data_IF_535949541912
#
_entry.id   IF_535949541912
#
_cell.length_a   1.000
_cell.length_b   1.000
_cell.length_c   1.000
_cell.angle_alpha   90.00
_cell.angle_beta   90.00
_cell.angle_gamma   90.00
#
_symmetry.space_group_name_H-M   'P 1'
#
loop_
_entity.id
_entity.type
_entity.pdbx_description
1 polymer ?
#
# COMPACT_ATOMS: atom_id res chain seq x y z
N UNK A 1 18.55 15.41 -21.72
CA UNK A 1 17.92 14.60 -20.94
C UNK A 1 16.99 13.75 -21.24
N UNK A 2 17.17 12.32 -21.11
CA UNK A 2 16.19 11.37 -21.57
C UNK A 2 15.02 11.48 -21.31
N UNK A 3 14.03 11.99 -21.79
CA UNK A 3 12.71 12.46 -21.32
C UNK A 3 11.69 11.10 -20.66
N UNK A 4 11.81 9.87 -21.27
CA UNK A 4 11.96 8.46 -20.69
C UNK A 4 12.06 8.71 -18.92
N UNK A 5 13.40 8.98 -18.72
CA UNK A 5 13.85 9.16 -17.28
C UNK A 5 12.33 9.98 -16.68
N UNK A 6 12.88 11.12 -17.05
CA UNK A 6 11.66 12.38 -16.28
C UNK A 6 10.03 11.57 -15.98
N UNK A 7 9.86 11.30 -16.88
CA UNK A 7 8.31 10.66 -17.04
C UNK A 7 8.94 9.39 -16.16
N UNK A 8 9.27 8.26 -15.88
CA UNK A 8 9.29 7.54 -15.03
C UNK A 8 9.38 7.70 -13.92
N UNK A 9 10.53 9.14 -13.33
CA UNK A 9 10.31 9.61 -11.80
C UNK A 9 9.30 10.10 -11.45
N UNK A 10 8.63 11.13 -12.88
CA UNK A 10 7.13 11.68 -12.85
C UNK A 10 6.21 10.44 -12.35
N UNK A 11 6.10 9.48 -12.83
CA UNK A 11 5.24 8.85 -13.14
C UNK A 11 5.33 8.00 -11.67
N UNK A 12 6.49 7.62 -10.99
CA UNK A 12 6.81 7.11 -9.70
C UNK A 12 6.27 7.86 -8.45
N UNK A 13 6.52 9.18 -8.58
CA UNK A 13 6.34 10.05 -7.57
C UNK A 13 4.62 9.68 -7.58
N UNK A 14 3.67 10.62 -8.81
CA UNK A 14 2.52 10.32 -8.64
C UNK A 14 2.06 8.80 -8.61
N UNK A 15 2.16 8.10 -8.51
CA UNK A 15 1.97 6.69 -8.18
C UNK A 15 2.20 6.35 -7.21
N UNK A 16 3.24 6.87 -6.11
CA UNK A 16 3.35 6.75 -4.73
C UNK A 16 2.51 8.19 -4.08
N UNK A 17 2.22 9.11 -4.79
CA UNK A 17 1.12 9.45 -3.65
C UNK A 17 -0.06 9.18 -3.96
N UNK A 18 -0.26 8.87 -4.92
CA UNK A 18 -1.79 8.44 -5.21
C UNK A 18 -1.97 7.14 -5.04
N UNK A 19 -1.51 5.92 -4.61
CA UNK A 19 -1.44 5.04 -4.22
C UNK A 19 -1.19 4.71 -2.48
N UNK A 20 -0.18 5.27 -2.09
CA UNK A 20 0.14 5.57 -0.41
C UNK A 20 -1.17 6.40 0.17
N UNK A 21 -1.88 7.42 -0.79
CA UNK A 21 -2.55 8.66 -0.01
C UNK A 21 -4.37 7.96 0.09
N UNK A 22 -4.52 6.64 -0.96
CA UNK A 22 -5.37 6.38 -1.06
C UNK A 22 -5.36 5.03 -0.07
N UNK A 23 -4.48 3.85 -0.20
CA UNK A 23 -4.46 2.33 0.44
C UNK A 23 -4.05 2.76 1.53
N UNK A 24 -2.58 3.27 2.23
CA UNK A 24 -2.49 3.56 3.35
C UNK A 24 -3.36 3.99 3.90
N UNK A 25 -4.16 5.14 4.04
CA UNK A 25 -5.00 5.28 5.42
C UNK A 25 -6.35 4.24 5.24
N UNK A 26 -6.58 3.47 4.05
CA UNK A 26 -7.53 2.42 4.41
C UNK A 26 -6.67 0.99 5.30
N UNK A 27 -5.48 0.82 5.34
CA UNK A 27 -4.82 0.01 6.13
C UNK A 27 -4.57 0.32 7.57
N UNK A 28 -3.86 1.74 7.38
CA UNK A 28 -3.32 2.65 8.43
C UNK A 28 -4.38 3.48 9.68
N UNK A 29 -5.44 3.63 8.91
CA UNK A 29 -6.37 4.79 9.17
C UNK A 29 -6.85 3.97 10.74
N UNK A 30 -6.97 3.14 10.90
CA UNK A 30 -7.53 2.75 12.05
C UNK A 30 -6.34 2.57 13.27
N UNK A 31 -5.38 2.20 12.90
CA UNK A 31 -4.30 2.27 13.85
C UNK A 31 -3.39 3.70 13.79
N UNK A 32 -4.05 4.96 13.10
CA UNK A 32 -3.67 6.09 13.62
C UNK A 32 -5.12 6.39 14.32
N UNK A 33 -6.34 6.55 14.19
CA UNK A 33 -7.35 6.70 14.98
C UNK A 33 -7.35 5.91 16.47
N UNK A 34 -7.26 5.12 16.26
CA UNK A 34 -6.95 4.35 18.27
C UNK A 34 -5.47 4.49 18.66
N UNK A 35 -4.23 5.72 18.34
CA UNK A 35 -3.22 5.76 18.83
C UNK A 35 -3.22 7.63 18.80
N UNK A 36 -4.53 8.31 17.98
CA UNK A 36 -4.43 9.58 18.04
C UNK A 36 -3.85 10.44 19.02
N UNK A 37 -3.93 9.55 20.73
CA UNK A 37 -3.19 10.07 21.36
C UNK A 37 -1.57 10.26 21.57
N UNK A 38 -0.97 9.57 20.43
CA UNK A 38 0.47 9.45 20.57
C UNK A 38 0.96 10.59 19.23
N UNK A 39 2.08 11.10 19.36
CA UNK A 39 2.58 12.36 18.53
C UNK A 39 2.90 11.74 17.11
N UNK A 40 2.07 12.19 16.02
CA UNK A 40 2.23 11.91 14.75
C UNK A 40 3.90 11.03 14.30
N UNK A 41 4.72 11.97 14.70
CA UNK A 41 6.30 11.05 14.38
C UNK A 41 6.21 9.50 14.93
N UNK A 42 5.74 9.44 15.92
CA UNK A 42 5.97 7.87 16.43
C UNK A 42 5.26 7.02 15.51
N UNK A 43 4.10 7.57 15.34
CA UNK A 43 3.05 6.14 14.30
C UNK A 43 4.14 6.50 13.39
N UNK A 44 4.51 7.66 12.67
CA UNK A 44 4.90 7.28 11.69
C UNK A 44 6.55 6.59 11.34
N UNK A 45 6.95 6.71 12.29
CA UNK A 45 8.53 5.91 12.65
C UNK A 45 8.34 4.27 12.62
N UNK A 46 7.16 3.85 13.68
CA UNK A 46 6.90 2.52 13.21
C UNK A 46 6.35 2.47 11.84
N UNK A 47 5.62 3.10 11.17
CA UNK A 47 5.05 2.77 9.68
C UNK A 47 6.43 2.74 8.41
N UNK A 48 7.15 3.21 8.67
CA UNK A 48 7.98 3.86 7.78
C UNK A 48 9.41 2.77 8.01
N UNK A 49 9.37 2.54 9.58
CA UNK A 49 10.67 1.26 9.96
C UNK A 49 10.27 -0.09 8.84
N UNK A 50 8.70 -0.28 9.34
CA UNK A 50 8.17 -1.52 8.24
C UNK A 50 8.19 -0.97 6.92
N UNK A 51 7.78 -0.38 6.58
CA UNK A 51 8.01 0.16 5.12
C UNK A 51 9.67 -0.07 4.26
N UNK A 52 10.96 0.42 5.26
CA UNK A 52 11.95 0.42 4.85
C UNK A 52 12.71 -0.84 5.50
N UNK A 53 12.33 -1.80 6.10
CA UNK A 53 12.56 -3.18 6.30
C UNK A 53 11.89 -3.90 4.94
N UNK A 54 10.96 -4.08 4.51
CA UNK A 54 10.14 -4.40 3.39
C UNK A 54 10.87 -4.12 2.30
N UNK A 55 10.71 -2.54 2.10
CA UNK A 55 11.52 -2.21 0.84
C UNK A 55 13.03 -3.13 0.70
N UNK A 56 14.26 -2.77 1.84
CA UNK A 56 15.12 -3.35 1.54
C UNK A 56 15.06 -4.99 1.66
N UNK A 57 14.43 -5.72 2.31
CA UNK A 57 14.36 -6.83 1.91
C UNK A 57 14.15 -7.31 0.83
N UNK A 58 12.98 -6.88 0.02
CA UNK A 58 12.52 -6.79 -1.14
C UNK A 58 14.14 -6.90 -2.30
N UNK A 59 14.29 -5.81 -2.48
CA UNK A 59 15.69 -5.26 -2.71
C UNK A 59 16.91 -6.33 -2.78
N UNK A 60 17.15 -6.69 -1.41
CA UNK A 60 18.26 -7.20 -1.23
C UNK A 60 18.27 -9.10 -1.71
N UNK A 61 17.17 -9.45 -1.72
CA UNK A 61 16.28 -10.91 -2.11
C UNK A 61 16.12 -11.44 -3.28
N UNK A 62 15.77 -10.04 -4.23
CA UNK A 62 15.08 -10.52 -5.65
C UNK A 62 16.15 -9.32 -6.52
N UNK A 63 17.19 -9.58 -6.43
CA UNK A 63 18.67 -9.09 -7.05
C UNK A 63 18.36 -7.70 -7.47
N UNK A 64 17.85 -6.57 -6.67
CA UNK A 64 17.44 -5.13 -6.89
C UNK A 64 15.74 -5.18 -7.02
N UNK A 65 14.89 -6.29 -7.18
CA UNK A 65 13.31 -5.83 -7.28
C UNK A 65 12.85 -5.91 -6.28
N UNK A 66 12.45 -4.45 -6.05
CA UNK A 66 11.57 -4.08 -5.12
C UNK A 66 9.88 -4.72 -4.71
N UNK A 67 9.50 -4.83 -6.43
CA UNK A 67 8.38 -5.26 -6.10
C UNK A 67 7.93 -7.17 -6.15
N UNK A 68 8.88 -7.87 -5.68
CA UNK A 68 8.57 -9.47 -5.15
C UNK A 68 8.78 -9.96 -6.62
N UNK A 69 9.53 -9.96 -7.61
CA UNK A 69 9.23 -10.31 -9.04
C UNK A 69 7.79 -10.38 -9.57
N UNK A 70 6.90 -9.42 -8.96
CA UNK A 70 5.42 -9.55 -9.28
C UNK A 70 5.19 -8.26 -10.96
N UNK A 71 6.64 -7.77 -10.93
CA UNK A 71 6.47 -6.93 -12.38
C UNK A 71 7.17 -7.92 -13.69
N UNK A 72 7.77 -8.90 -12.68
CA UNK A 72 8.36 -9.92 -14.29
C UNK A 72 7.44 -10.02 -15.45
N UNK A 73 6.40 -10.13 -14.89
CA UNK A 73 5.33 -10.41 -16.30
C UNK A 73 5.06 -8.90 -17.12
N UNK A 74 5.23 -7.59 -16.42
CA UNK A 74 5.02 -6.63 -16.68
C UNK A 74 6.93 -5.76 -17.55
N UNK A 75 6.95 -5.87 -18.72
CA UNK A 75 8.09 -5.42 -19.01
C UNK A 75 8.21 -3.82 -19.34
N UNK A 76 9.31 -3.09 -19.03
CA UNK A 76 9.15 -1.54 -19.21
C UNK A 76 8.76 -0.84 -21.08
N UNK A 77 7.98 -0.37 -20.63
CA UNK A 77 8.04 0.42 -22.16
C UNK A 77 8.85 0.97 -22.77
N UNK A 78 9.42 1.05 -24.21
CA UNK A 78 10.73 1.43 -24.49
C UNK A 78 10.40 2.12 -25.70
N UNK A 79 10.44 3.40 -26.00
CA UNK A 79 10.29 4.65 -25.58
C UNK A 79 9.34 4.71 -23.91
N UNK A 80 9.62 5.41 -23.04
CA UNK A 80 8.84 5.45 -22.24
C UNK A 80 8.02 6.90 -22.04
N UNK A 81 6.63 6.55 -22.73
CA UNK A 81 6.21 8.14 -23.15
C UNK A 81 5.29 8.90 -22.16
N UNK A 82 5.03 10.01 -22.45
CA UNK A 82 3.94 10.97 -21.38
C UNK A 82 2.61 10.35 -21.33
N UNK A 83 2.56 9.23 -21.80
CA UNK A 83 0.71 8.70 -21.79
C UNK A 83 0.70 7.93 -20.89
N UNK A 84 2.05 7.22 -20.15
CA UNK A 84 2.09 6.38 -19.01
C UNK A 84 1.66 7.31 -17.32
N UNK A 85 1.90 8.32 -17.46
CA UNK A 85 1.29 9.11 -16.55
C UNK A 85 -0.26 9.38 -16.53
N UNK A 86 -1.09 9.01 -17.44
CA UNK A 86 -2.37 9.17 -17.40
C UNK A 86 -2.73 7.97 -16.46
N UNK A 87 -2.43 7.43 -15.46
CA UNK A 87 -3.23 6.65 -15.02
C UNK A 87 -3.16 6.73 -13.23
N UNK A 88 -1.76 7.36 -12.80
CA UNK A 88 -1.85 7.97 -11.58
C UNK A 88 -2.10 9.33 -11.63
N UNK A 89 -2.21 9.86 -12.31
CA UNK A 89 -3.09 11.19 -12.57
C UNK A 89 -4.39 10.66 -12.37
N UNK A 90 -5.35 10.28 -13.32
CA UNK A 90 -6.55 9.63 -12.41
C UNK A 90 -6.91 9.49 -11.26
N UNK A 91 -5.81 8.52 -10.98
CA UNK A 91 -6.04 8.19 -9.69
C UNK A 91 -5.81 9.64 -8.12
N UNK A 92 -5.40 10.35 -9.12
CA UNK A 92 -5.03 11.54 -7.85
C UNK A 92 -6.34 12.04 -7.94
N UNK A 93 -6.84 12.28 -9.59
CA UNK A 93 -8.40 12.86 -9.32
C UNK A 93 -9.67 12.28 -8.57
N UNK A 94 -9.33 10.86 -8.69
CA UNK A 94 -10.35 10.00 -8.16
C UNK A 94 -10.21 9.90 -6.57
N UNK A 95 -9.13 9.86 -5.95
CA UNK A 95 -8.78 9.82 -4.57
C UNK A 95 -9.26 11.41 -3.73
N UNK A 96 -8.73 12.43 -4.71
CA UNK A 96 -9.40 13.83 -3.82
C UNK A 96 -10.82 13.76 -4.15
N UNK A 97 -11.69 12.98 -5.05
CA UNK A 97 -13.47 12.87 -5.02
C UNK A 97 -13.44 11.92 -3.67
N UNK A 98 -12.57 11.10 -2.83
CA UNK A 98 -12.70 10.35 -2.06
C UNK A 98 -13.78 8.84 -2.58
N UNK A 99 -13.94 8.58 -4.04
CA UNK A 99 -13.90 7.65 -4.29
C UNK A 99 -13.24 6.20 -4.24
N UNK A 100 -13.03 5.55 -3.49
CA UNK A 100 -12.46 4.20 -3.42
C UNK A 100 -11.90 3.78 -4.82
N UNK A 101 -10.95 3.49 -5.41
CA UNK A 101 -10.39 2.69 -6.70
C UNK A 101 -9.51 1.65 -6.37
N UNK A 102 -9.68 0.73 -7.15
CA UNK A 102 -8.93 -0.44 -7.30
C UNK A 102 -7.15 0.19 -7.71
N UNK A 103 -6.48 0.97 -7.45
CA UNK A 103 -4.87 1.59 -7.63
C UNK A 103 -4.40 0.41 -8.76
N UNK A 104 -4.27 -0.90 -8.23
CA UNK A 104 -3.50 -1.88 -8.80
C UNK A 104 -4.27 -2.15 -10.18
N UNK A 105 -5.71 -2.17 -10.10
CA UNK A 105 -6.59 -2.38 -11.27
C UNK A 105 -6.35 -1.11 -12.63
N UNK A 106 -6.54 -0.05 -12.55
CA UNK A 106 -5.81 1.13 -12.83
C UNK A 106 -4.85 1.18 -13.40
N UNK A 107 -3.78 0.79 -12.82
CA UNK A 107 -2.11 0.94 -13.35
C UNK A 107 -1.95 -0.58 -14.15
N UNK A 108 -1.75 -1.40 -13.39
CA UNK A 108 -1.24 -2.42 -14.09
C UNK A 108 -1.85 -2.94 -15.30
N UNK A 109 -3.43 -3.04 -15.53
CA UNK A 109 -3.99 -3.10 -16.39
C UNK A 109 -3.39 -2.01 -18.26
N UNK A 110 -3.84 -0.69 -17.63
CA UNK A 110 -3.01 0.13 -18.48
C UNK A 110 -1.52 -0.65 -19.13
N UNK A 111 -0.34 -0.78 -17.89
CA UNK A 111 1.27 -1.59 -18.58
C UNK A 111 0.90 -2.95 -19.26
N UNK A 112 -0.24 -3.74 -19.10
CA UNK A 112 -0.20 -4.84 -19.85
C UNK A 112 -1.82 -5.55 -20.10
N UNK A 113 -2.87 -4.76 -20.81
CA UNK A 113 -4.08 -5.27 -20.84
C UNK A 113 -4.32 -6.83 -21.50
N UNK A 114 -3.44 -7.46 -21.67
CA UNK A 114 -3.13 -8.52 -21.74
C UNK A 114 -3.90 -9.40 -20.42
N UNK A 115 -3.45 -8.95 -19.30
CA UNK A 115 -3.86 -9.42 -18.03
C UNK A 115 -5.03 -9.28 -17.24
N UNK A 116 -6.39 -8.34 -18.36
CA UNK A 116 -7.05 -7.44 -17.56
C UNK A 116 -8.37 -8.44 -17.03
N UNK A 117 -8.13 -10.10 -18.31
CA UNK A 117 -9.71 -10.52 -17.55
C UNK A 117 -9.01 -11.50 -16.60
N UNK A 118 -7.92 -12.18 -16.57
CA UNK A 118 -7.77 -12.26 -15.03
C UNK A 118 -7.62 -11.77 -13.83
N UNK A 119 -7.21 -10.50 -13.99
CA UNK A 119 -7.30 -9.36 -12.91
C UNK A 119 -8.58 -9.43 -12.39
N UNK A 120 -9.96 -9.00 -13.88
CA UNK A 120 -11.26 -8.49 -13.20
C UNK A 120 -11.69 -9.87 -12.74
N UNK A 121 -11.51 -11.20 -12.88
CA UNK A 121 -11.67 -12.47 -12.61
C UNK A 121 -11.24 -12.68 -10.69
N UNK A 122 -10.11 -12.16 -10.68
CA UNK A 122 -9.50 -12.62 -9.44
C UNK A 122 -9.74 -11.20 -8.38
N UNK A 123 -10.11 -10.19 -8.62
CA UNK A 123 -10.96 -9.26 -7.94
C UNK A 123 -12.29 -9.30 -7.55
N UNK A 124 -12.93 -10.04 -8.59
CA UNK A 124 -14.40 -10.55 -8.35
C UNK A 124 -14.49 -11.50 -7.46
N UNK A 125 -13.65 -12.03 -7.74
CA UNK A 125 -13.83 -13.42 -6.87
C UNK A 125 -13.22 -13.36 -5.61
N UNK A 126 -12.09 -12.32 -5.56
CA UNK A 126 -11.54 -12.07 -3.97
C UNK A 126 -12.93 -11.00 -3.21
N UNK A 127 -13.70 -9.77 -3.83
CA UNK A 127 -14.26 -9.50 -3.27
C UNK A 127 -15.69 -10.47 -2.71
N UNK A 128 -16.31 -11.24 -3.60
CA UNK A 128 -17.42 -11.95 -3.34
C UNK A 128 -16.44 -12.96 -2.28
N UNK A 129 -15.50 -13.58 -1.40
CA UNK A 129 -15.02 -14.35 -0.93
C UNK A 129 -15.04 -13.82 0.48
N UNK A 130 -14.63 -12.31 0.06
CA UNK A 130 -14.05 -11.16 1.50
C UNK A 130 -15.70 -11.16 2.21
N UNK A 131 -16.32 -10.77 1.33
CA UNK A 131 -17.93 -10.35 1.60
C UNK A 131 -18.69 -11.18 2.57
N UNK A 132 -18.31 -12.51 1.70
CA UNK A 132 -19.16 -13.77 2.56
C UNK A 132 -18.39 -14.12 3.86
N UNK A 133 -17.15 -14.16 3.99
CA UNK A 133 -16.17 -14.53 4.80
C UNK A 133 -16.57 -13.26 6.24
N UNK A 134 -16.56 -12.44 6.00
CA UNK A 134 -17.03 -11.21 6.53
C UNK A 134 -18.35 -11.54 7.05
N UNK A 135 -19.24 -11.71 6.69
CA UNK A 135 -20.68 -11.85 6.92
C UNK A 135 -20.69 -12.68 8.11
N UNK A 136 -19.62 -14.13 7.82
CA UNK A 136 -19.64 -15.29 8.61
C UNK A 136 -18.83 -14.80 9.99
N UNK A 137 -17.96 -13.92 9.87
CA UNK A 137 -17.29 -13.67 11.19
C UNK A 137 -18.12 -13.28 12.06
N UNK A 138 -18.29 -11.76 11.38
CA UNK A 138 -19.97 -11.06 11.86
C UNK A 138 -20.93 -11.88 12.73
N UNK A 139 -21.37 -12.54 11.94
CA UNK A 139 -22.51 -13.22 12.70
C UNK A 139 -22.03 -14.14 13.70
N UNK A 140 -20.53 -15.06 13.94
CA UNK A 140 -20.29 -15.45 14.90
C UNK A 140 -19.71 -14.51 15.71
N UNK A 141 -19.36 -13.80 15.69
CA UNK A 141 -18.50 -12.84 16.83
C UNK A 141 -19.36 -11.41 17.40
N UNK A 142 -19.91 -10.96 16.53
CA UNK A 142 -21.04 -9.86 16.97
C UNK A 142 -21.65 -10.22 18.46
N UNK A 143 -22.39 -10.96 18.49
CA UNK A 143 -23.28 -11.45 19.52
C UNK A 143 -22.94 -11.73 20.87
N UNK A 144 -20.99 -12.08 20.73
CA UNK A 144 -20.15 -12.54 22.05
C UNK A 144 -19.24 -11.17 22.21
N UNK A 145 -18.88 -10.92 21.23
CA UNK A 145 -18.17 -9.60 21.61
C UNK A 145 -18.69 -8.20 21.73
N UNK A 146 -19.77 -7.78 20.88
CA UNK A 146 -20.66 -6.77 21.44
C UNK A 146 -21.38 -6.64 22.54
N UNK A 147 -21.51 -7.55 23.26
CA UNK A 147 -22.04 -7.52 24.49
C UNK A 147 -21.00 -7.56 25.45
N UNK A 148 -19.83 -8.52 25.27
CA UNK A 148 -18.29 -8.44 26.41
C UNK A 148 -18.25 -6.92 26.08
N UNK A 149 -17.51 -6.54 25.41
CA UNK A 149 -16.91 -5.02 24.80
C UNK A 149 -18.20 -3.89 25.58
N UNK A 150 -19.13 -3.83 25.65
CA UNK A 150 -20.11 -2.94 25.80
C UNK A 150 -20.23 -3.11 27.42
N UNK A 151 -20.03 -3.86 27.96
CA UNK A 151 -20.49 -3.99 29.69
C UNK A 151 -18.97 -4.29 30.31
N UNK A 152 -18.15 -4.23 29.75
CA UNK A 152 -16.65 -4.21 30.58
C UNK A 152 -15.74 -3.14 30.03
N UNK A 153 -15.30 -2.57 31.41
CA UNK A 153 -14.35 -1.09 30.68
C UNK A 153 -12.94 -2.38 31.11
N UNK A 154 -12.10 -1.97 29.27
CA UNK A 154 -11.00 -2.27 29.84
C UNK A 154 -9.94 -1.93 31.07
N UNK A 155 -9.22 -3.14 31.55
CA UNK A 155 -8.58 -3.16 32.51
C UNK A 155 -7.01 -2.31 31.97
N UNK A 156 -6.40 -1.39 33.12
CA UNK A 156 -4.84 -1.24 32.37
C UNK A 156 -4.16 -2.55 31.86
N UNK A 157 -4.07 -3.70 33.14
CA UNK A 157 -3.84 -4.18 32.17
C UNK A 157 -3.73 -5.42 30.84
N UNK A 158 -4.76 -5.10 30.03
CA UNK A 158 -5.55 -5.98 28.91
C UNK A 158 -5.28 -4.78 28.18
N UNK A 159 -5.30 -3.29 28.22
CA UNK A 159 -4.54 -1.87 27.41
C UNK A 159 -3.13 -2.09 27.31
N UNK A 160 -2.34 -2.90 28.08
CA UNK A 160 -1.20 -2.71 28.18
C UNK A 160 -0.17 -4.22 27.00
N UNK A 161 -1.31 -5.29 26.87
CA UNK A 161 -1.25 -6.48 26.49
C UNK A 161 -1.82 -6.13 24.93
N UNK A 162 -3.25 -6.01 24.58
CA UNK A 162 -3.88 -4.96 23.47
C UNK A 162 -2.79 -4.33 22.65
N UNK A 163 -2.23 -3.02 23.00
CA UNK A 163 -1.91 -2.13 22.17
C UNK A 163 -0.42 -2.81 21.37
N UNK A 164 0.56 -3.69 22.20
CA UNK A 164 1.49 -4.23 21.20
C UNK A 164 0.74 -5.33 20.69
N UNK A 165 -0.30 -5.82 20.77
CA UNK A 165 -1.11 -7.15 19.82
C UNK A 165 -1.81 -6.01 18.88
N UNK A 166 -1.96 -4.90 18.64
CA UNK A 166 -2.64 -4.33 17.78
C UNK A 166 -1.52 -3.92 17.12
N UNK A 167 -0.28 -3.34 17.21
CA UNK A 167 0.30 -2.95 16.61
C UNK A 167 1.05 -3.80 15.65
N UNK A 168 1.10 -5.17 16.36
CA UNK A 168 1.79 -6.25 15.72
C UNK A 168 1.07 -6.64 14.56
N UNK A 169 0.09 -6.53 14.41
CA UNK A 169 -1.19 -6.82 13.94
C UNK A 169 -1.09 -6.11 12.66
N UNK A 170 -0.84 -4.49 13.07
CA UNK A 170 -1.34 -3.69 12.12
C UNK A 170 -0.23 -4.09 11.40
N UNK A 171 1.12 -4.14 11.80
CA UNK A 171 2.73 -4.24 11.06
C UNK A 171 2.55 -5.19 10.18
N UNK A 172 1.84 -6.52 10.36
CA UNK A 172 1.91 -7.26 9.81
C UNK A 172 0.93 -7.19 8.27
N UNK A 173 -0.27 -6.31 8.94
CA UNK A 173 -1.07 -6.00 7.21
C UNK A 173 -0.83 -5.09 6.60
N UNK A 174 0.74 -3.96 7.13
CA UNK A 174 1.09 -2.73 6.58
C UNK A 174 2.57 -3.77 5.57
N UNK A 175 2.98 -4.65 5.87
CA UNK A 175 4.23 -5.25 5.29
C UNK A 175 3.30 -5.72 4.09
N UNK A 176 2.29 -6.71 4.37
CA UNK A 176 1.58 -7.41 2.96
C UNK A 176 0.86 -6.33 1.99
N UNK A 177 0.62 -5.37 2.60
CA UNK A 177 0.10 -4.22 1.46
C UNK A 177 1.35 -3.82 0.93
N UNK A 178 2.56 -3.44 1.33
CA UNK A 178 3.50 -2.81 0.97
C UNK A 178 4.08 -3.82 -0.27
N UNK A 179 4.09 -5.07 0.00
CA UNK A 179 4.68 -6.40 -1.11
C UNK A 179 4.02 -6.25 -1.84
N UNK A 180 2.43 -6.56 -1.62
CA UNK A 180 1.50 -6.14 -2.83
C UNK A 180 1.92 -4.88 -3.77
N UNK A 181 1.50 -3.90 -3.51
CA UNK A 181 1.72 -2.37 -3.85
C UNK A 181 2.82 -1.85 -4.47
N UNK A 182 4.31 -2.15 -3.76
CA UNK A 182 5.74 -2.08 -4.52
C UNK A 182 5.19 -2.09 -5.68
N UNK A 183 4.58 -3.18 -6.38
CA UNK A 183 4.34 -3.39 -8.08
C UNK A 183 3.73 -2.25 -8.64
N UNK A 184 2.94 -1.56 -8.11
CA UNK A 184 2.08 -0.23 -8.47
C UNK A 184 2.48 1.06 -8.41
N UNK A 185 3.53 1.27 -7.37
CA UNK A 185 4.52 2.40 -7.72
C UNK A 185 5.85 2.15 -8.34
N UNK A 186 6.25 0.89 -8.14
CA UNK A 186 7.92 0.61 -9.02
C UNK A 186 7.25 0.02 -10.31
N UNK A 187 6.08 -0.18 -10.79
CA UNK A 187 6.13 -0.14 -11.94
C UNK A 187 6.85 0.74 -13.87
N UNK A 188 6.67 1.87 -13.09
CA UNK A 188 7.45 2.96 -13.69
C UNK A 188 9.05 3.43 -13.38
N UNK A 189 9.33 2.30 -12.79
CA UNK A 189 10.97 2.02 -12.26
C UNK A 189 11.66 1.06 -12.39
N UNK A 190 13.35 0.74 -13.33
CA UNK A 190 13.92 -0.18 -13.15
C UNK A 190 13.40 -1.47 -12.23
N UNK A 191 13.28 -2.64 -13.08
CA UNK A 191 13.03 -3.70 -12.23
C UNK A 191 14.46 -4.55 -11.39
N UNK A 192 15.48 -3.77 -11.62
CA UNK A 192 16.74 -3.82 -10.91
C UNK A 192 17.08 -2.49 -10.67
N UNK A 193 16.53 -1.92 -9.57
CA UNK A 193 17.11 -0.74 -8.64
C UNK A 193 18.77 -0.77 -8.31
N UNK A 194 19.83 0.74 -8.47
CA UNK A 194 20.61 0.48 -8.58
C UNK A 194 20.44 1.12 -6.56
N UNK A 195 21.37 0.81 -6.00
CA UNK A 195 21.98 1.24 -4.77
C UNK A 195 21.11 2.51 -4.19
N UNK A 196 21.75 3.69 -5.31
CA UNK A 196 21.02 5.16 -5.08
C UNK A 196 19.68 5.23 -5.31
N UNK A 197 19.06 4.54 -6.59
CA UNK A 197 17.99 4.46 -6.85
C UNK A 197 16.95 3.90 -5.94
N UNK A 198 17.62 2.77 -4.91
CA UNK A 198 17.24 2.41 -3.62
C UNK A 198 16.46 3.43 -2.63
N UNK A 199 17.52 4.35 -2.51
CA UNK A 199 17.81 5.31 -1.42
C UNK A 199 16.79 6.65 -2.29
N UNK A 200 17.09 6.70 -2.96
CA UNK A 200 16.03 8.03 -3.62
C UNK A 200 14.55 7.69 -3.61
N UNK A 201 14.59 6.58 -3.92
CA UNK A 201 12.91 6.34 -3.66
C UNK A 201 12.39 5.81 -2.73
N UNK A 202 13.06 5.47 -1.53
CA UNK A 202 12.96 5.09 -0.35
C UNK A 202 12.94 6.76 0.32
N UNK A 203 13.37 7.92 0.06
CA UNK A 203 13.38 8.97 0.71
C UNK A 203 12.20 9.40 0.63
N UNK A 204 11.73 9.44 -1.00
CA UNK A 204 10.40 10.02 -1.27
C UNK A 204 9.29 9.32 -0.84
N UNK A 205 9.34 8.00 -0.75
CA UNK A 205 7.98 7.62 0.15
C UNK A 205 8.24 7.83 1.46
N UNK A 206 9.04 7.66 2.14
CA UNK A 206 8.94 8.00 3.72
C UNK A 206 8.47 9.73 4.02
N UNK A 207 8.88 10.36 2.57
CA UNK A 207 8.69 11.98 2.41
C UNK A 207 7.02 11.61 2.45
N UNK A 208 6.70 11.04 1.50
CA UNK A 208 5.06 11.26 1.27
C UNK A 208 3.99 10.46 2.58
N UNK A 209 4.83 9.30 3.41
CA UNK A 209 4.48 8.81 4.54
C UNK A 209 3.88 9.78 5.89
N UNK A 210 5.36 10.83 6.08
CA UNK A 210 5.19 11.86 6.53
C UNK A 210 4.07 13.00 6.46
N UNK A 211 4.53 13.31 5.08
CA UNK A 211 3.06 14.10 4.69
C UNK A 211 1.53 13.60 5.45
N UNK A 212 1.47 12.63 5.50
CA UNK A 212 0.36 11.54 5.42
C UNK A 212 -0.04 11.86 6.59
N UNK A 213 0.83 11.88 7.62
CA UNK A 213 0.52 11.26 9.41
C UNK A 213 0.86 12.68 9.62
N UNK A 214 1.35 13.45 9.10
CA UNK A 214 1.34 15.01 9.47
C UNK A 214 0.03 15.75 9.69
#
# INVERSE_FOLDING_TARGET
>A
MDLSLVFMWLGFILAGYSVVGNDSIQTLGTFISSNENRPWYVLWFFASSILTITLVYGWYHYSGDVSYERLSKYPLPQPFAWYYLLPPLVLMVLTRTGIPVSTSFLILTFFSAKNLQDMVEKSLLGYVAAFGVAIVIYLLISKAVEKYFIESEPTKRELRVWVPLQWMSTGFLWSQWLIQDFANIYVYLPRSLSGIGLVVSLAILLSLLAYIFY
#
